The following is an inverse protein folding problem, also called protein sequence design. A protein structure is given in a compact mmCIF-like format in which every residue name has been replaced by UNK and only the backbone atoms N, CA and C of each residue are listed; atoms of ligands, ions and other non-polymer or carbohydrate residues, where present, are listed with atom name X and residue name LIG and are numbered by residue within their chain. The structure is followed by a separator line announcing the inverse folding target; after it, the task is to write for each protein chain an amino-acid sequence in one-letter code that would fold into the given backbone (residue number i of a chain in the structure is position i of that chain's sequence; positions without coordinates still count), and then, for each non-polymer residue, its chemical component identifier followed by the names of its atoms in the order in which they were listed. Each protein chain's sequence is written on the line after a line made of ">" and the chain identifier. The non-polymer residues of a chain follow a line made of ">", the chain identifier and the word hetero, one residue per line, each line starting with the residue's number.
data_IF_520021940643
#
_entry.id   IF_520021940643
#
_cell.length_a   1.000
_cell.length_b   1.000
_cell.length_c   1.000
_cell.angle_alpha   90.00
_cell.angle_beta   90.00
_cell.angle_gamma   90.00
#
_symmetry.space_group_name_H-M   'P 1'
#
loop_
_entity.id
_entity.type
_entity.pdbx_description
1 polymer ?
#
# COMPACT_ATOMS: atom_id res chain seq x y z
N UNK A 1 -1.22 1.14 20.71
CA UNK A 1 -0.05 2.24 20.56
C UNK A 1 -1.95 2.72 19.40
N UNK A 2 -1.54 1.86 18.03
CA UNK A 2 -2.36 2.26 16.35
C UNK A 2 -3.91 2.46 17.14
N UNK A 3 -4.90 2.05 18.25
CA UNK A 3 -5.90 2.19 18.31
C UNK A 3 -6.21 3.68 18.72
N UNK A 4 -5.56 4.16 19.69
CA UNK A 4 -5.23 5.43 19.65
C UNK A 4 -5.05 6.14 19.13
N UNK A 5 -4.47 6.17 18.51
CA UNK A 5 -3.98 6.98 17.07
C UNK A 5 -5.11 7.22 16.20
N UNK A 6 -5.39 5.96 15.87
CA UNK A 6 -7.18 6.22 15.09
C UNK A 6 -8.43 6.71 15.51
N UNK A 7 -8.09 6.86 16.89
CA UNK A 7 -9.40 7.75 17.24
C UNK A 7 -9.02 8.82 17.50
N UNK A 8 -7.57 9.73 17.90
CA UNK A 8 -7.21 10.57 17.72
C UNK A 8 -7.42 11.41 16.33
N UNK A 9 -6.82 10.72 14.80
CA UNK A 9 -7.63 10.66 13.59
C UNK A 9 -8.79 11.28 13.43
N UNK A 10 -9.32 10.53 13.87
CA UNK A 10 -11.19 10.33 13.38
C UNK A 10 -11.84 11.70 14.40
N UNK A 11 -11.24 11.98 15.92
CA UNK A 11 -11.56 12.88 16.61
C UNK A 11 -11.64 14.40 15.51
N UNK A 12 -10.45 14.64 15.32
CA UNK A 12 -9.92 15.64 14.52
C UNK A 12 -10.28 16.01 12.94
N UNK A 13 -10.56 14.87 12.82
CA UNK A 13 -11.54 14.84 11.47
C UNK A 13 -12.81 15.08 11.30
N UNK A 14 -13.58 14.89 12.58
CA UNK A 14 -14.94 15.63 13.14
C UNK A 14 -14.60 17.18 13.27
N UNK A 15 -13.50 17.15 14.21
CA UNK A 15 -13.40 18.87 14.22
C UNK A 15 -13.32 19.56 12.97
N UNK A 16 -12.58 19.49 12.23
CA UNK A 16 -12.29 19.74 10.71
C UNK A 16 -13.72 20.00 10.16
N UNK A 17 -14.12 18.78 10.01
CA UNK A 17 -15.62 18.82 9.51
C UNK A 17 -16.52 19.94 10.05
N UNK A 18 -16.79 19.77 10.98
CA UNK A 18 -17.77 21.28 12.01
C UNK A 18 -17.41 22.63 11.73
N UNK A 19 -15.77 22.66 11.79
CA UNK A 19 -15.71 24.34 11.20
C UNK A 19 -15.30 23.95 9.74
N UNK A 20 -15.39 23.43 9.11
CA UNK A 20 -16.22 23.77 7.57
C UNK A 20 -17.37 23.72 7.24
N UNK A 21 -18.09 23.48 7.68
CA UNK A 21 -19.90 23.61 8.31
C UNK A 21 -20.19 25.14 8.25
N UNK A 22 -19.37 26.17 8.75
CA UNK A 22 -19.39 27.35 8.88
C UNK A 22 -19.66 28.25 7.54
N UNK A 23 -20.49 28.62 6.99
CA UNK A 23 -20.60 29.55 5.71
C UNK A 23 -19.37 30.77 6.23
N UNK A 24 -19.50 31.26 7.28
CA UNK A 24 -18.69 32.38 7.54
C UNK A 24 -17.19 31.91 7.40
N UNK A 25 -16.98 30.95 7.16
CA UNK A 25 -15.48 31.20 6.97
C UNK A 25 -13.96 31.55 6.28
N UNK A 26 -13.25 32.13 6.11
CA UNK A 26 -12.52 32.73 5.48
C UNK A 26 -11.99 31.73 4.55
N UNK A 27 -11.67 31.75 2.79
CA UNK A 27 -11.48 31.03 2.06
C UNK A 27 -10.15 30.22 2.27
N UNK A 28 -9.11 30.96 2.70
CA UNK A 28 -7.78 30.64 3.11
C UNK A 28 -7.77 29.68 4.24
N UNK A 29 -8.48 29.95 5.05
CA UNK A 29 -8.21 28.68 6.38
C UNK A 29 -9.18 27.39 5.72
N UNK A 30 -10.54 27.67 5.31
CA UNK A 30 -11.09 26.66 4.69
C UNK A 30 -10.17 25.76 3.57
N UNK A 31 -9.46 26.10 2.84
CA UNK A 31 -8.38 25.60 2.14
C UNK A 31 -7.44 24.82 3.09
N UNK A 32 -7.14 25.12 4.01
CA UNK A 32 -5.83 24.80 5.02
C UNK A 32 -6.30 23.55 5.42
N UNK A 33 -7.42 23.63 6.15
CA UNK A 33 -8.71 22.35 6.78
C UNK A 33 -8.76 21.46 5.92
N UNK A 34 -9.51 21.80 4.35
CA UNK A 34 -9.28 20.55 3.36
C UNK A 34 -8.22 19.93 3.13
N UNK A 35 -6.98 20.65 3.22
CA UNK A 35 -6.09 19.85 3.08
C UNK A 35 -5.54 18.91 4.22
N UNK A 36 -5.78 19.37 5.12
CA UNK A 36 -5.65 18.82 6.77
C UNK A 36 -6.73 17.63 6.54
N UNK A 37 -7.98 17.75 5.88
CA UNK A 37 -8.67 16.74 6.08
C UNK A 37 -8.20 15.63 5.10
N UNK A 38 -7.80 15.66 3.92
CA UNK A 38 -7.54 14.95 3.06
C UNK A 38 -6.49 13.82 3.59
N UNK A 39 -5.25 14.92 3.87
CA UNK A 39 -4.07 14.24 4.81
C UNK A 39 -4.42 13.13 6.10
N UNK A 40 -5.27 13.70 6.61
CA UNK A 40 -5.72 12.60 8.01
C UNK A 40 -6.65 11.31 7.26
N UNK A 41 -7.49 11.53 5.77
CA UNK A 41 -8.02 10.79 5.12
C UNK A 41 -6.96 9.82 4.72
N UNK A 42 -6.15 10.62 3.70
CA UNK A 42 -5.21 9.44 3.37
C UNK A 42 -4.12 8.44 3.85
N UNK A 43 -3.78 9.47 5.67
CA UNK A 43 -3.27 8.28 6.33
C UNK A 43 -3.53 6.98 6.58
N UNK A 44 -5.00 7.10 6.70
CA UNK A 44 -6.27 5.83 7.22
C UNK A 44 -6.02 5.20 6.28
N UNK A 45 -6.11 5.41 5.05
CA UNK A 45 -6.23 4.71 3.92
C UNK A 45 -4.81 3.80 3.73
N UNK A 46 -3.64 4.78 4.04
CA UNK A 46 -2.00 4.07 3.74
C UNK A 46 -1.90 2.86 4.77
N UNK A 47 -2.22 3.07 6.06
CA UNK A 47 -2.03 2.13 7.19
C UNK A 47 -3.11 0.96 7.17
N UNK A 48 -4.27 0.88 6.44
CA UNK A 48 -4.96 -0.32 5.63
C UNK A 48 -4.54 -0.11 4.75
N UNK A 49 -4.08 -0.41 3.70
CA UNK A 49 -3.54 -0.95 2.96
C UNK A 49 -2.02 -1.59 2.71
N UNK A 50 -1.45 -0.77 4.11
CA UNK A 50 -0.17 -1.29 4.25
C UNK A 50 -0.64 -2.48 5.04
N UNK A 51 -1.08 -2.44 6.02
CA UNK A 51 -1.96 -4.26 7.00
C UNK A 51 -2.00 -4.55 6.21
N UNK A 52 -3.47 -4.85 5.09
CA UNK A 52 -3.97 -5.45 4.22
C UNK A 52 -2.63 -5.81 2.85
N UNK A 53 -1.65 -5.40 2.93
CA UNK A 53 -0.84 -6.24 2.06
C UNK A 53 0.15 -6.62 2.94
N UNK A 54 0.49 -6.39 4.19
CA UNK A 54 1.14 -7.34 4.83
C UNK A 54 0.52 -8.61 5.00
N UNK A 55 -1.02 -8.71 4.91
CA UNK A 55 -1.86 -10.19 5.12
C UNK A 55 -1.15 -10.42 4.44
N UNK A 56 -1.74 -10.24 2.89
CA UNK A 56 -1.65 -11.02 1.58
C UNK A 56 -0.16 -11.45 1.35
N UNK A 57 0.76 -10.58 1.51
CA UNK A 57 1.80 -11.45 1.56
C UNK A 57 2.88 -12.49 2.00
N UNK A 58 2.03 -12.28 3.37
CA UNK A 58 2.06 -13.57 4.66
C UNK A 58 1.44 -14.64 4.17
N UNK A 59 -0.02 -14.36 3.28
CA UNK A 59 -0.91 -15.64 2.95
C UNK A 59 0.12 -16.35 1.74
N UNK A 60 0.98 -15.69 1.09
CA UNK A 60 1.61 -16.41 0.04
C UNK A 60 3.20 -16.77 0.57
N UNK A 61 3.77 -15.85 1.07
CA UNK A 61 5.41 -16.24 1.72
C UNK A 61 5.19 -16.91 3.05
N UNK A 62 4.69 -16.58 3.83
CA UNK A 62 4.46 -17.06 5.18
C UNK A 62 5.04 -15.59 6.39
N UNK A 63 6.57 -16.72 6.32
CA UNK A 63 7.50 -16.01 7.35
C UNK A 63 8.62 -16.30 7.11
N UNK A 64 8.90 -15.75 5.71
CA UNK A 64 10.12 -16.29 5.17
C UNK A 64 10.94 -15.23 5.21
N UNK A 65 12.36 -14.79 4.93
CA UNK A 65 13.01 -14.07 4.70
C UNK A 65 13.36 -13.90 3.15
N UNK A 66 13.81 -12.66 2.96
CA UNK A 66 14.13 -12.01 1.50
C UNK A 66 15.02 -13.26 0.71
N UNK A 67 16.32 -14.12 1.60
CA UNK A 67 16.63 -14.79 0.95
C UNK A 67 16.21 -16.26 0.52
N UNK A 68 15.72 -16.84 0.93
CA UNK A 68 14.66 -17.86 1.01
C UNK A 68 13.41 -17.39 -0.55
N UNK A 69 13.08 -16.42 -0.84
CA UNK A 69 12.10 -16.14 -2.09
C UNK A 69 12.73 -16.88 -3.36
N UNK A 70 11.80 -17.24 -3.72
CA UNK A 70 12.20 -18.15 -5.23
C UNK A 70 10.95 -17.16 -6.21
N UNK A 71 11.52 -16.83 -7.73
CA UNK A 71 10.71 -16.29 -8.35
C UNK A 71 8.82 -17.14 -8.46
N UNK A 72 8.43 -17.68 -8.27
CA UNK A 72 7.18 -18.43 -8.69
C UNK A 72 6.35 -17.72 -7.40
N UNK A 73 6.98 -17.55 -6.01
CA UNK A 73 6.37 -16.77 -5.03
C UNK A 73 6.62 -14.99 -5.32
N UNK A 74 7.61 -15.42 -5.90
CA UNK A 74 7.31 -13.69 -6.24
C UNK A 74 6.32 -13.03 -7.48
N UNK A 75 6.22 -13.77 -8.46
CA UNK A 75 5.01 -14.12 -9.48
C UNK A 75 3.79 -13.88 -9.10
N UNK A 76 3.33 -14.38 -7.83
CA UNK A 76 2.15 -15.21 -7.02
C UNK A 76 1.83 -13.73 -6.52
N UNK A 77 3.00 -12.76 -5.55
CA UNK A 77 3.22 -11.36 -5.13
C UNK A 77 2.83 -10.60 -6.11
N UNK A 78 3.00 -10.23 -7.28
CA UNK A 78 2.86 -9.63 -8.08
C UNK A 78 1.59 -9.65 -8.42
N UNK A 79 1.02 -11.37 -9.15
CA UNK A 79 -0.42 -11.22 -9.15
C UNK A 79 -1.18 -10.84 -8.31
N UNK A 80 -1.13 -11.18 -7.25
CA UNK A 80 -1.87 -10.61 -6.19
C UNK A 80 -2.19 -8.76 -6.09
N UNK A 81 -1.33 -8.18 -6.81
CA UNK A 81 -1.38 -7.14 -7.08
C UNK A 81 -0.09 -5.75 -6.25
N UNK A 82 0.83 -6.41 -5.59
CA UNK A 82 1.89 -5.54 -4.78
C UNK A 82 2.75 -5.64 -6.18
N UNK A 83 3.19 -3.82 -6.09
CA UNK A 83 4.69 -3.41 -6.67
C UNK A 83 5.80 -4.22 -6.32
N UNK A 84 7.11 -4.13 -6.70
CA UNK A 84 8.44 -4.28 -6.51
C UNK A 84 8.56 -3.73 -5.49
N UNK A 85 8.25 -1.92 -4.90
CA UNK A 85 8.39 -1.21 -4.05
C UNK A 85 7.88 -2.04 -2.76
N UNK A 86 6.18 -2.42 -3.18
CA UNK A 86 5.59 -3.20 -2.08
C UNK A 86 6.05 -4.18 -1.40
N UNK A 87 6.96 -4.97 -2.40
CA UNK A 87 7.46 -6.29 -1.61
C UNK A 87 8.65 -5.98 -0.94
N UNK A 88 9.16 -4.96 -1.83
CA UNK A 88 10.35 -4.62 -1.10
C UNK A 88 10.81 -4.21 0.44
N UNK A 89 9.84 -3.54 0.64
CA UNK A 89 8.65 -2.90 1.88
C UNK A 89 8.67 -3.88 3.12
N UNK A 90 7.44 -4.66 2.10
CA UNK A 90 7.20 -5.57 3.26
C UNK A 90 8.51 -6.61 3.45
N UNK A 91 9.85 -7.47 2.68
CA UNK A 91 11.03 -7.57 2.93
C UNK A 91 11.78 -7.02 4.06
N UNK A 92 11.60 -5.60 4.11
CA UNK A 92 12.56 -4.85 4.45
C UNK A 92 14.03 -4.81 3.87
N UNK A 93 13.64 -4.58 2.17
CA UNK A 93 15.32 -4.66 1.38
C UNK A 93 14.43 -3.52 0.22
N UNK A 94 16.17 -2.90 0.00
CA UNK A 94 16.02 -2.26 -1.22
C UNK A 94 15.04 -2.51 -2.53
N UNK A 95 14.23 -1.42 -3.26
CA UNK A 95 13.97 -1.56 -4.63
C UNK A 95 15.12 -2.23 -5.36
N UNK A 96 16.33 -1.92 -5.47
CA UNK A 96 17.53 -2.56 -6.01
C UNK A 96 17.62 -4.19 -6.00
N UNK A 97 17.46 -4.32 -5.04
CA UNK A 97 17.37 -6.08 -4.74
C UNK A 97 16.45 -6.61 -5.69
N UNK A 98 15.24 -6.28 -5.58
CA UNK A 98 13.80 -6.49 -6.34
C UNK A 98 14.15 -6.64 -7.63
N UNK A 99 14.69 -5.79 -8.65
CA UNK A 99 15.25 -5.66 -9.76
C UNK A 99 16.17 -6.29 -10.17
N UNK A 100 17.18 -6.81 -9.62
CA UNK A 100 17.94 -7.66 -9.65
C UNK A 100 17.55 -9.13 -9.62
N UNK A 101 16.83 -9.33 -8.84
CA UNK A 101 16.65 -10.57 -8.93
C UNK A 101 15.83 -11.03 -9.86
N UNK A 102 14.68 -10.19 -10.34
CA UNK A 102 13.85 -10.50 -11.83
C UNK A 102 15.20 -10.44 -12.94
N UNK A 103 16.33 -9.24 -12.91
CA UNK A 103 16.99 -9.54 -13.77
C UNK A 103 17.87 -10.49 -14.29
N UNK A 104 18.26 -11.68 -13.06
CA UNK A 104 18.78 -12.73 -13.09
C UNK A 104 18.17 -13.38 -14.31
N UNK A 105 19.00 -14.33 -15.12
CA UNK A 105 18.56 -15.14 -16.61
C UNK A 105 17.62 -15.95 -16.21
N UNK A 106 17.77 -16.52 -15.18
CA UNK A 106 16.84 -17.79 -14.82
C UNK A 106 15.21 -17.42 -14.50
N UNK A 107 15.33 -16.17 -13.29
CA UNK A 107 14.19 -15.27 -13.41
C UNK A 107 13.88 -14.86 -14.32
N UNK A 108 14.07 -13.87 -15.08
CA UNK A 108 14.01 -13.25 -15.96
C UNK A 108 12.93 -14.31 -17.33
N UNK A 109 13.65 -15.17 -17.83
CA UNK A 109 12.59 -15.87 -18.57
C UNK A 109 11.24 -16.39 -17.89
N UNK A 110 11.56 -16.89 -16.36
CA UNK A 110 10.56 -17.31 -16.02
C UNK A 110 9.19 -16.29 -15.63
N UNK A 111 9.62 -14.99 -15.36
CA UNK A 111 9.24 -13.75 -14.58
C UNK A 111 8.18 -13.54 -16.30
N UNK A 112 9.31 -13.39 -17.39
CA UNK A 112 8.41 -12.81 -18.49
C UNK A 112 6.97 -13.92 -18.89
N UNK A 113 6.94 -15.34 -19.01
CA UNK A 113 6.73 -16.06 -19.62
C UNK A 113 5.00 -16.39 -18.50
N UNK A 114 5.25 -16.13 -16.79
CA UNK A 114 4.29 -16.14 -16.56
C UNK A 114 3.04 -14.67 -15.62
N UNK A 115 4.55 -14.30 -15.73
CA UNK A 115 3.25 -12.77 -15.25
C UNK A 115 2.61 -12.04 -15.85
N UNK A 116 1.44 -11.71 -15.75
CA UNK A 116 0.32 -11.37 -16.58
C UNK A 116 0.00 -9.83 -15.77
N UNK A 117 -0.17 -9.08 -16.90
CA UNK A 117 -0.43 -7.69 -15.92
C UNK A 117 -1.91 -7.38 -15.57
N UNK A 118 -2.73 -8.02 -16.83
CA UNK A 118 -3.99 -8.06 -16.26
C UNK A 118 -4.46 -8.79 -14.57
N UNK A 119 -3.90 -10.03 -14.58
CA UNK A 119 -4.33 -10.19 -13.25
C UNK A 119 -3.85 -9.10 -11.59
N UNK A 120 -2.29 -8.71 -12.05
CA UNK A 120 -1.55 -7.75 -11.14
C UNK A 120 -2.73 -6.78 -10.57
N UNK A 121 -3.41 -5.64 -12.39
CA UNK A 121 -4.29 -4.85 -12.56
C UNK A 121 -5.42 -4.76 -11.52
N UNK A 122 -6.17 -6.10 -12.07
CA UNK A 122 -7.49 -5.92 -11.87
C UNK A 122 -7.30 -6.89 -9.95
N UNK A 123 -6.01 -7.31 -9.62
CA UNK A 123 -6.46 -7.77 -8.10
C UNK A 123 -5.98 -6.39 -7.40
N UNK A 124 -5.22 -5.75 -7.71
CA UNK A 124 -4.71 -4.11 -7.43
C UNK A 124 -5.72 -3.23 -7.08
N UNK A 125 -6.52 -3.06 -7.79
CA UNK A 125 -7.88 -2.16 -8.30
C UNK A 125 -9.15 -2.48 -6.85
N UNK A 126 -9.06 -3.94 -6.88
CA UNK A 126 -10.23 -4.82 -5.96
C UNK A 126 -9.59 -4.53 -4.66
N UNK A 127 -8.64 -3.84 -4.30
CA UNK A 127 -8.21 -3.73 -2.63
C UNK A 127 -7.67 -1.95 -2.65
N UNK A 128 -7.99 -1.04 -3.76
CA UNK A 128 -8.39 0.42 -3.81
C UNK A 128 -9.59 1.20 -3.69
N UNK A 129 -10.43 0.20 -4.09
CA UNK A 129 -12.25 0.45 -4.20
C UNK A 129 -12.76 -0.37 -3.10
N UNK A 130 -12.08 -0.94 -1.70
CA UNK A 130 -12.81 -1.16 -0.80
C UNK A 130 -12.40 -0.71 0.23
#
# INVERSE_FOLDING_TARGET
>A
MAVLEMTENKERQREIISYLINENLPFADRKVLQKELNDLMNTNTEEKMRTWMKKEARAIVGNRNWENMNIIEFVKLRHAGLTQSEIADFFNVSKSKMDNFVAIRENRSYYRKNFVYDLHRIARENWTDK
#
